data_IF_886247454806
#
_entry.id   IF_886247454806
#
_cell.length_a   1.000
_cell.length_b   1.000
_cell.length_c   1.000
_cell.angle_alpha   90.00
_cell.angle_beta   90.00
_cell.angle_gamma   90.00
#
_symmetry.space_group_name_H-M   'P 1'
#
loop_
_entity.id
_entity.type
_entity.pdbx_description
1 polymer ?
#
# COMPACT_ATOMS: atom_id res chain seq x y z
N UNK A 1 9.84 -26.45 3.54
CA UNK A 1 8.32 -27.14 3.54
C UNK A 1 8.09 -26.19 2.37
N UNK A 2 7.19 -25.73 1.01
CA UNK A 2 6.41 -24.88 0.72
C UNK A 2 5.37 -24.47 1.31
N UNK A 3 5.45 -23.10 1.88
CA UNK A 3 4.71 -22.32 2.83
C UNK A 3 3.04 -21.88 1.99
N UNK A 4 2.02 -22.64 2.71
CA UNK A 4 0.81 -23.14 2.17
C UNK A 4 0.22 -21.70 2.33
N UNK A 5 0.85 -20.40 2.84
CA UNK A 5 -0.20 -19.02 3.57
C UNK A 5 -0.72 -17.95 2.33
N UNK A 6 0.19 -18.43 1.01
CA UNK A 6 -0.14 -17.24 0.32
C UNK A 6 -0.13 -17.89 -1.10
N UNK A 7 -0.39 -17.71 -2.17
CA UNK A 7 -0.60 -18.31 -3.66
C UNK A 7 0.83 -18.05 -4.49
N UNK A 8 1.41 -18.70 -4.85
CA UNK A 8 2.63 -17.76 -5.74
C UNK A 8 1.64 -17.62 -7.00
N UNK A 9 1.55 -17.05 -7.61
CA UNK A 9 0.62 -16.27 -8.73
C UNK A 9 1.73 -15.45 -9.57
N UNK A 10 2.60 -15.90 -10.43
CA UNK A 10 3.53 -15.69 -11.30
C UNK A 10 3.41 -15.85 -12.91
N UNK A 11 2.91 -15.10 -14.08
CA UNK A 11 2.43 -15.12 -15.17
C UNK A 11 3.01 -14.19 -16.05
N UNK A 12 3.28 -13.84 -17.61
CA UNK A 12 3.11 -12.88 -18.24
C UNK A 12 1.82 -12.95 -19.03
N UNK A 13 1.44 -12.25 -19.45
CA UNK A 13 -0.12 -12.13 -20.21
C UNK A 13 0.24 -12.39 -21.59
N UNK A 14 0.11 -12.98 -22.44
CA UNK A 14 0.14 -13.63 -23.86
C UNK A 14 -0.15 -12.64 -25.09
N UNK A 15 -0.96 -11.71 -24.56
CA UNK A 15 -1.65 -10.51 -25.58
C UNK A 15 -0.74 -9.10 -25.19
N UNK A 16 -0.77 -8.90 -23.91
CA UNK A 16 0.11 -7.67 -23.77
C UNK A 16 1.69 -7.61 -23.69
N UNK A 17 2.58 -9.06 -22.90
CA UNK A 17 3.88 -8.83 -22.59
C UNK A 17 3.78 -8.64 -21.06
N UNK A 18 2.51 -8.28 -20.04
CA UNK A 18 2.71 -7.58 -18.94
C UNK A 18 2.94 -8.87 -17.66
N UNK A 19 3.58 -8.64 -16.87
CA UNK A 19 4.12 -9.77 -16.04
C UNK A 19 2.60 -9.19 -14.60
N UNK A 20 2.08 -10.64 -14.25
CA UNK A 20 1.04 -10.37 -13.04
C UNK A 20 1.88 -11.19 -12.08
N UNK A 21 2.16 -10.38 -11.19
CA UNK A 21 2.57 -11.21 -9.73
C UNK A 21 2.20 -11.21 -8.46
N UNK A 22 2.55 -11.69 -7.59
CA UNK A 22 2.40 -11.79 -6.24
C UNK A 22 3.73 -10.77 -5.47
N UNK A 23 2.97 -9.69 -4.19
CA UNK A 23 4.22 -9.20 -3.87
C UNK A 23 3.51 -8.84 -2.27
N UNK A 24 4.17 -8.11 -1.86
CA UNK A 24 4.01 -6.94 -0.87
C UNK A 24 3.79 -5.48 -1.10
N UNK A 25 2.52 -4.69 -0.69
CA UNK A 25 2.56 -3.58 -0.40
C UNK A 25 2.73 -2.72 0.61
N UNK A 26 3.66 -1.54 0.88
CA UNK A 26 3.09 -0.76 1.70
C UNK A 26 2.67 0.58 1.90
N UNK A 27 1.32 0.83 1.55
CA UNK A 27 1.04 2.25 1.68
C UNK A 27 0.75 2.99 2.69
N UNK A 28 1.31 4.50 2.86
CA UNK A 28 1.05 5.68 3.79
C UNK A 28 0.80 6.74 3.28
N UNK A 29 -0.44 6.77 3.70
CA UNK A 29 -1.61 8.04 3.00
C UNK A 29 -1.14 9.35 4.54
N UNK A 30 -0.87 10.11 3.94
CA UNK A 30 -0.62 11.49 4.51
C UNK A 30 -1.81 12.85 3.70
N UNK A 31 -2.41 13.40 5.16
CA UNK A 31 -3.22 14.28 4.41
C UNK A 31 -2.37 15.71 5.11
N UNK A 32 -1.08 16.06 4.57
CA UNK A 32 -0.68 17.04 4.89
C UNK A 32 0.51 17.48 3.71
N UNK A 33 0.43 19.08 3.17
CA UNK A 33 1.43 19.90 2.15
C UNK A 33 2.77 18.81 2.06
N UNK A 34 3.26 18.43 1.13
CA UNK A 34 4.59 17.56 0.60
C UNK A 34 5.49 18.41 1.03
N UNK A 35 5.60 19.92 1.47
CA UNK A 35 6.64 20.59 1.82
C UNK A 35 6.95 20.60 3.06
N UNK A 36 6.05 20.15 3.63
CA UNK A 36 6.24 19.79 5.14
C UNK A 36 6.31 18.42 5.74
N UNK A 37 6.68 17.86 4.63
CA UNK A 37 7.35 16.39 4.57
C UNK A 37 7.98 15.52 4.61
N UNK A 38 9.01 16.59 3.14
CA UNK A 38 9.69 16.57 2.45
C UNK A 38 11.01 15.30 2.62
N UNK A 39 11.42 16.14 3.90
CA UNK A 39 12.74 15.17 5.12
C UNK A 39 12.01 13.93 5.34
N UNK A 40 10.86 14.06 5.90
CA UNK A 40 10.15 12.69 6.39
C UNK A 40 10.33 11.53 5.29
N UNK A 41 9.67 12.20 3.96
CA UNK A 41 9.74 11.47 3.11
C UNK A 41 11.02 10.78 2.51
N UNK A 42 12.10 11.72 2.12
CA UNK A 42 13.23 11.37 2.25
C UNK A 42 14.24 10.05 3.43
N UNK A 43 13.83 10.59 4.26
CA UNK A 43 13.92 9.76 5.45
C UNK A 43 13.55 8.21 5.19
N UNK A 44 12.70 8.06 4.58
CA UNK A 44 11.69 7.13 4.87
C UNK A 44 12.18 6.27 3.76
N UNK A 45 12.14 6.76 2.27
CA UNK A 45 12.91 6.46 1.41
C UNK A 45 14.62 6.14 1.63
N UNK A 46 14.69 6.49 2.48
CA UNK A 46 16.34 5.94 2.41
C UNK A 46 16.60 4.72 3.57
N UNK A 47 15.37 4.78 4.40
CA UNK A 47 15.36 3.70 5.06
C UNK A 47 15.14 2.49 4.07
N UNK A 48 14.26 2.48 3.10
CA UNK A 48 14.00 1.04 2.49
C UNK A 48 15.14 0.90 1.58
N UNK A 49 15.84 2.34 0.95
CA UNK A 49 17.02 1.79 -0.12
C UNK A 49 17.94 1.35 0.73
N UNK A 50 18.54 1.10 2.57
CA UNK A 50 19.19 0.61 3.52
C UNK A 50 18.84 -1.10 3.11
N UNK A 51 17.54 -1.03 3.57
CA UNK A 51 16.81 -2.32 3.59
C UNK A 51 17.13 -3.17 2.35
N UNK A 52 16.94 -3.25 1.20
CA UNK A 52 16.78 -3.71 -0.27
C UNK A 52 18.31 -3.82 -0.87
N UNK A 53 19.12 -2.76 0.03
CA UNK A 53 20.33 -3.22 -0.35
C UNK A 53 20.86 -1.68 -1.54
N UNK A 54 21.87 -0.99 -1.71
CA UNK A 54 22.27 0.25 -2.31
C UNK A 54 22.19 -0.73 -3.69
N UNK A 55 21.07 -0.10 -4.83
CA UNK A 55 21.73 -0.99 -6.69
C UNK A 55 20.85 -1.85 -6.61
N UNK A 56 19.50 -2.01 -5.73
CA UNK A 56 18.49 -2.77 -5.95
C UNK A 56 17.29 -2.07 -6.22
N UNK A 57 17.20 -0.71 -6.47
CA UNK A 57 16.20 -0.08 -7.33
C UNK A 57 17.29 0.76 -8.23
N UNK A 58 17.04 0.47 -9.52
CA UNK A 58 18.11 0.31 -10.78
C UNK A 58 17.19 1.28 -11.71
N UNK A 59 16.32 1.90 -12.21
CA UNK A 59 15.48 2.85 -12.74
C UNK A 59 14.26 3.50 -11.87
N UNK A 60 14.23 4.94 -12.73
CA UNK A 60 13.55 5.78 -12.27
C UNK A 60 12.67 6.02 -13.45
N UNK A 61 11.43 6.50 -13.45
CA UNK A 61 10.33 7.38 -14.50
C UNK A 61 10.69 8.96 -14.07
N UNK A 62 10.70 9.07 -15.25
CA UNK A 62 11.05 10.68 -15.44
C UNK A 62 9.59 11.44 -15.56
N UNK A 63 9.59 13.22 -16.07
CA UNK A 63 8.07 13.48 -15.85
C UNK A 63 7.65 13.26 -16.82
N UNK A 64 8.59 13.05 -18.32
CA UNK A 64 8.02 12.40 -19.42
C UNK A 64 7.30 11.17 -19.46
N UNK A 65 7.34 10.33 -18.76
CA UNK A 65 6.89 8.94 -18.59
C UNK A 65 7.92 7.63 -19.05
N UNK A 66 8.78 7.91 -19.70
CA UNK A 66 10.14 7.14 -19.47
C UNK A 66 11.32 6.82 -18.57
N UNK A 67 11.50 5.65 -18.83
CA UNK A 67 12.26 4.46 -17.35
C UNK A 67 13.57 4.55 -17.96
N UNK A 68 14.53 5.30 -17.11
CA UNK A 68 15.71 5.60 -17.20
C UNK A 68 16.65 5.08 -15.99
N UNK A 69 17.78 4.61 -16.62
CA UNK A 69 18.61 4.72 -15.14
C UNK A 69 19.04 5.08 -14.17
N UNK A 70 18.88 4.56 -12.84
CA UNK A 70 19.36 5.56 -11.55
C UNK A 70 20.16 5.22 -11.09
N UNK A 71 21.31 6.05 -12.09
CA UNK A 71 22.60 6.55 -11.27
C UNK A 71 22.99 7.48 -10.37
N UNK A 72 23.73 7.88 -9.94
CA UNK A 72 23.99 8.91 -9.31
C UNK A 72 23.91 10.10 -9.18
N UNK A 73 23.41 10.29 -10.60
CA UNK A 73 23.29 12.14 -10.81
C UNK A 73 20.94 11.94 -10.86
N UNK A 74 21.06 11.06 -11.14
CA UNK A 74 19.81 10.39 -11.29
C UNK A 74 19.45 10.70 -9.65
N UNK A 75 20.01 10.04 -8.96
CA UNK A 75 19.69 10.09 -7.37
C UNK A 75 19.51 11.43 -6.64
N UNK A 76 20.63 12.11 -7.09
CA UNK A 76 20.38 13.50 -6.67
C UNK A 76 19.62 14.44 -7.25
N UNK A 77 19.11 13.85 -8.43
CA UNK A 77 17.65 14.52 -8.71
C UNK A 77 16.21 14.61 -8.56
N UNK A 78 16.63 13.17 -8.11
CA UNK A 78 15.02 12.46 -7.00
C UNK A 78 15.11 12.95 -5.89
N UNK A 79 16.64 13.26 -4.87
CA UNK A 79 16.62 13.90 -4.05
C UNK A 79 16.16 15.46 -3.96
N UNK A 80 16.78 15.86 -5.04
CA UNK A 80 16.24 17.75 -4.92
C UNK A 80 14.91 18.10 -5.38
N UNK A 81 14.68 16.96 -6.51
CA UNK A 81 12.99 17.43 -6.64
C UNK A 81 12.26 16.92 -5.47
N UNK A 82 12.66 16.33 -4.38
CA UNK A 82 11.41 15.38 -3.01
C UNK A 82 11.78 17.20 -1.98
N UNK A 83 12.59 17.66 -2.36
CA UNK A 83 13.05 18.90 -1.46
C UNK A 83 12.53 20.09 -1.99
N UNK A 84 12.93 20.83 -3.51
CA UNK A 84 12.47 21.27 -4.13
C UNK A 84 11.08 21.81 -5.00
N UNK A 85 10.21 20.31 -5.32
CA UNK A 85 9.24 20.86 -6.32
C UNK A 85 7.90 20.57 -4.85
N UNK A 86 6.64 21.31 -5.11
CA UNK A 86 5.86 21.16 -4.23
C UNK A 86 4.89 20.11 -4.27
N UNK A 87 5.17 19.25 -5.13
CA UNK A 87 4.23 18.28 -5.67
C UNK A 87 5.07 17.31 -6.43
N UNK A 88 5.92 16.64 -6.17
CA UNK A 88 6.97 15.57 -6.65
C UNK A 88 6.05 14.25 -6.58
N UNK A 89 6.22 13.91 -8.25
CA UNK A 89 6.20 12.64 -8.20
C UNK A 89 7.87 11.77 -8.12
N UNK A 90 7.71 10.49 -6.98
CA UNK A 90 9.21 9.41 -7.56
C UNK A 90 8.55 8.41 -7.70
N UNK A 91 8.85 7.88 -8.99
CA UNK A 91 8.58 6.60 -9.19
C UNK A 91 10.07 5.42 -9.39
N UNK A 92 10.51 4.00 -8.61
CA UNK A 92 11.48 4.23 -8.91
C UNK A 92 11.08 2.84 -8.87
N UNK A 93 11.87 1.71 -9.85
CA UNK A 93 11.88 0.34 -9.66
C UNK A 93 13.27 -0.48 -9.88
N UNK A 94 12.52 -1.60 -9.77
CA UNK A 94 14.35 -3.04 -9.26
C UNK A 94 14.98 -2.76 -10.66
N UNK A 95 16.26 -2.61 -10.55
CA UNK A 95 17.42 -2.96 -11.65
C UNK A 95 17.43 -4.01 -13.03
N UNK A 96 16.86 -5.46 -12.17
CA UNK A 96 16.29 -6.50 -12.83
C UNK A 96 15.47 -6.39 -13.45
N UNK A 97 15.11 -6.49 -15.04
CA UNK A 97 14.18 -6.03 -16.36
C UNK A 97 12.95 -7.14 -15.89
N UNK A 98 12.75 -7.66 -14.45
CA UNK A 98 11.46 -8.64 -14.27
C UNK A 98 10.65 -8.16 -13.78
N UNK A 99 9.42 -8.66 -13.17
CA UNK A 99 8.33 -7.65 -12.56
C UNK A 99 8.83 -7.32 -11.16
N UNK A 100 8.14 -5.50 -10.86
CA UNK A 100 8.78 -4.76 -10.00
C UNK A 100 8.66 -5.60 -8.20
N UNK A 101 9.84 -6.29 -8.20
CA UNK A 101 10.33 -6.87 -6.89
C UNK A 101 10.43 -5.97 -5.99
N UNK A 102 10.91 -4.52 -6.50
CA UNK A 102 11.15 -3.72 -5.52
C UNK A 102 11.19 -2.75 -6.17
N UNK A 103 10.38 -1.76 -5.61
CA UNK A 103 9.24 -0.09 -6.36
C UNK A 103 9.33 0.75 -4.69
N UNK A 104 9.64 1.69 -5.08
CA UNK A 104 8.98 2.60 -4.42
C UNK A 104 8.37 3.94 -5.05
N UNK A 105 7.21 4.02 -4.89
CA UNK A 105 5.98 5.15 -5.41
C UNK A 105 5.59 6.32 -4.55
N UNK A 106 6.14 7.10 -4.71
CA UNK A 106 5.37 8.38 -4.24
C UNK A 106 4.42 9.85 -5.03
N UNK A 107 3.48 10.24 -4.86
CA UNK A 107 3.01 11.13 -4.96
C UNK A 107 2.41 11.96 -3.94
N UNK A 108 3.45 13.58 -3.86
CA UNK A 108 3.32 14.57 -3.47
C UNK A 108 1.86 15.07 -4.52
N UNK A 109 0.78 15.46 -3.38
CA UNK A 109 -0.71 15.49 -3.82
C UNK A 109 -0.52 17.43 -3.72
N UNK A 110 -1.65 17.90 -4.75
CA UNK A 110 -1.28 19.04 -4.56
C UNK A 110 -2.24 19.99 -3.62
N UNK A 111 -2.18 21.11 -3.63
CA UNK A 111 -2.16 21.76 -1.86
C UNK A 111 -3.84 21.95 -1.90
N UNK A 112 -3.62 21.60 -0.14
CA UNK A 112 -5.10 22.10 0.36
C UNK A 112 -5.52 23.06 0.30
N UNK A 113 -4.27 24.50 -0.30
CA UNK A 113 -4.35 25.65 0.27
C UNK A 113 -4.28 26.53 -1.41
N UNK A 114 -4.73 25.51 -2.40
CA UNK A 114 -4.30 26.16 -3.92
C UNK A 114 -6.18 26.81 -4.27
N UNK A 115 -6.36 27.81 -4.36
CA UNK A 115 -7.85 28.52 -4.32
C UNK A 115 -8.17 27.94 -5.93
N UNK A 116 -7.34 27.66 -6.61
CA UNK A 116 -7.74 27.48 -8.52
C UNK A 116 -7.90 25.96 -8.42
N UNK A 117 -7.79 25.17 -7.25
CA UNK A 117 -7.89 23.89 -7.03
C UNK A 117 -8.99 23.59 -7.25
N UNK A 118 -10.09 22.74 -8.24
CA UNK A 118 -11.47 21.88 -8.32
C UNK A 118 -11.38 20.46 -8.37
N UNK A 119 -10.37 20.35 -7.57
CA UNK A 119 -10.07 18.64 -7.52
C UNK A 119 -11.17 18.09 -5.93
N UNK A 120 -10.90 17.08 -5.37
CA UNK A 120 -11.15 16.79 -3.85
C UNK A 120 -10.28 17.44 -2.86
N UNK A 121 -11.30 17.30 -1.95
CA UNK A 121 -11.06 18.12 -0.62
C UNK A 121 -10.55 16.47 0.14
N UNK A 122 -10.30 15.74 -0.16
CA UNK A 122 -9.74 13.84 0.60
C UNK A 122 -8.58 13.80 -0.36
N UNK A 123 -7.71 14.85 -0.95
CA UNK A 123 -6.80 14.20 -1.54
C UNK A 123 -5.69 13.68 -1.13
N UNK A 124 -4.41 13.10 -0.67
CA UNK A 124 -3.85 12.86 -0.07
C UNK A 124 -2.21 12.48 -0.25
N UNK A 125 -0.86 12.83 0.53
CA UNK A 125 0.10 12.70 -0.22
C UNK A 125 0.04 11.29 -0.20
N UNK A 126 0.59 10.18 -1.10
CA UNK A 126 1.10 8.76 -0.71
C UNK A 126 2.74 8.48 -0.69
N UNK A 127 3.06 7.71 0.15
CA UNK A 127 4.48 6.77 -0.20
C UNK A 127 4.41 5.48 0.29
N UNK A 128 4.80 4.78 -1.22
CA UNK A 128 3.79 3.39 -1.42
C UNK A 128 5.43 2.52 -1.65
N UNK A 129 5.58 1.12 -0.99
CA UNK A 129 7.08 1.01 -1.04
C UNK A 129 6.31 -0.63 -1.53
N UNK A 130 7.25 -1.13 -2.52
CA UNK A 130 6.60 -3.08 -3.11
C UNK A 130 8.09 -3.74 -2.05
N UNK A 131 7.80 -4.67 -1.70
CA UNK A 131 8.96 -5.73 -1.45
C UNK A 131 8.09 -7.12 -2.00
N UNK A 132 9.04 -7.90 -2.58
CA UNK A 132 8.94 -9.37 -3.04
C UNK A 132 8.33 -10.44 -1.62
N UNK A 133 7.62 -11.25 -2.78
CA UNK A 133 7.06 -12.65 -1.31
C UNK A 133 8.23 -13.40 -0.73
N UNK A 134 9.70 -13.38 -1.83
CA UNK A 134 10.94 -13.94 -1.44
C UNK A 134 11.38 -13.37 -0.65
N UNK A 135 11.46 -11.80 -0.24
CA UNK A 135 12.10 -11.15 0.50
C UNK A 135 11.18 -11.42 1.85
N UNK A 136 10.20 -11.59 1.77
CA UNK A 136 9.14 -11.50 3.01
C UNK A 136 9.78 -13.26 3.62
N UNK A 137 9.94 -14.02 2.68
CA UNK A 137 10.59 -15.55 3.09
C UNK A 137 11.66 -15.83 3.94
N UNK A 138 13.03 -14.92 3.05
CA UNK A 138 13.74 -15.06 3.59
C UNK A 138 14.34 -14.14 4.44
N UNK A 139 13.87 -12.80 4.93
CA UNK A 139 14.36 -11.92 5.85
C UNK A 139 12.67 -12.29 7.46
N UNK A 140 11.87 -13.27 6.71
CA UNK A 140 10.68 -13.33 8.11
C UNK A 140 9.76 -12.53 8.01
N UNK A 141 8.56 -12.80 8.71
CA UNK A 141 7.92 -11.61 8.83
C UNK A 141 7.28 -10.25 10.26
N UNK A 142 8.48 -10.96 10.79
CA UNK A 142 9.18 -10.45 12.41
C UNK A 142 9.85 -8.83 10.86
N UNK A 143 10.73 -9.45 10.83
CA UNK A 143 11.64 -8.44 10.21
C UNK A 143 11.08 -6.97 9.10
N UNK A 144 10.16 -7.98 8.70
CA UNK A 144 9.24 -6.86 7.73
C UNK A 144 8.10 -6.20 8.52
N UNK A 145 7.81 -6.68 9.49
CA UNK A 145 6.74 -5.51 9.99
C UNK A 145 7.61 -4.67 10.79
N UNK A 146 9.19 -5.22 11.22
CA UNK A 146 9.47 -3.84 11.94
C UNK A 146 10.04 -2.92 10.47
N UNK A 147 10.79 -3.55 9.22
CA UNK A 147 10.73 -2.61 8.35
C UNK A 147 9.45 -1.78 7.93
N UNK A 148 8.33 -1.70 8.20
CA UNK A 148 6.85 -1.48 7.57
C UNK A 148 6.87 -0.25 8.76
N UNK A 149 7.58 -0.39 10.37
CA UNK A 149 7.41 0.75 11.21
C UNK A 149 8.30 1.99 11.10
N UNK A 150 9.61 1.29 10.73
CA UNK A 150 10.61 2.29 10.66
C UNK A 150 10.09 3.00 9.54
N UNK A 151 9.58 2.28 8.35
CA UNK A 151 9.11 3.35 7.33
C UNK A 151 8.42 4.79 7.63
N UNK A 152 6.69 4.13 8.19
CA UNK A 152 6.07 4.67 8.64
C UNK A 152 6.51 6.02 9.74
N UNK A 153 7.27 5.65 10.80
CA UNK A 153 7.98 6.55 11.69
C UNK A 153 8.30 7.78 11.35
N UNK A 154 9.11 8.25 10.54
CA UNK A 154 9.21 9.63 10.31
C UNK A 154 8.14 10.19 9.34
N UNK A 155 7.12 10.04 8.66
CA UNK A 155 5.88 9.77 8.22
C UNK A 155 4.66 10.29 8.72
N UNK A 156 4.30 11.95 8.84
CA UNK A 156 2.87 11.89 9.48
C UNK A 156 1.67 11.44 8.40
N UNK A 157 1.83 9.82 8.59
CA UNK A 157 0.66 9.34 8.40
C UNK A 157 -0.68 9.56 8.85
N UNK A 158 -2.29 9.83 8.24
CA UNK A 158 -3.44 9.53 8.63
C UNK A 158 -3.98 8.01 8.32
N UNK A 159 -3.01 7.00 7.55
CA UNK A 159 -4.03 5.78 7.66
C UNK A 159 -2.57 4.94 6.85
N UNK A 160 -2.44 4.05 7.14
CA UNK A 160 -1.55 2.94 6.18
C UNK A 160 -1.84 1.38 5.91
N UNK A 161 -1.45 0.43 5.50
CA UNK A 161 -1.27 -0.62 5.30
C UNK A 161 -0.24 -1.66 4.35
N UNK A 162 0.08 -2.89 5.12
CA UNK A 162 0.83 -4.20 4.64
C UNK A 162 0.43 -5.08 4.34
N UNK A 163 0.69 -5.54 3.43
CA UNK A 163 0.03 -7.22 2.92
C UNK A 163 0.14 -7.50 1.67
N UNK A 164 0.03 -8.56 1.42
CA UNK A 164 0.31 -8.95 -0.01
C UNK A 164 -1.12 -8.19 -1.09
N UNK A 165 -0.39 -8.12 -1.78
CA UNK A 165 -0.82 -7.35 -3.01
C UNK A 165 -0.69 -8.43 -4.47
N UNK A 166 -1.61 -8.12 -5.50
CA UNK A 166 -1.31 -8.42 -6.95
C UNK A 166 -0.73 -7.32 -7.90
N UNK A 167 0.32 -7.87 -8.32
CA UNK A 167 1.52 -6.19 -8.51
C UNK A 167 1.10 -6.93 -9.99
N UNK A 168 0.32 -5.48 -10.97
CA UNK A 168 0.45 -5.64 -12.58
C UNK A 168 0.14 -4.22 -12.36
N UNK A 169 -0.06 -3.89 -14.06
CA UNK A 169 0.21 -2.93 -14.35
C UNK A 169 -1.76 -2.65 -14.94
N UNK A 170 -2.46 -2.53 -14.02
CA UNK A 170 -3.89 -2.22 -13.71
C UNK A 170 -4.41 -1.66 -14.98
N UNK A 171 -3.84 -0.38 -15.79
CA UNK A 171 -4.17 0.63 -15.88
C UNK A 171 -4.16 -0.26 -18.30
N UNK A 172 -3.55 -1.39 -17.91
CA UNK A 172 -3.55 -2.15 -19.81
C UNK A 172 -4.89 -2.78 -19.57
N UNK A 173 -5.88 -2.51 -20.62
CA UNK A 173 -6.74 -3.28 -20.96
C UNK A 173 -6.65 -5.02 -20.66
N UNK A 174 -7.66 -5.67 -20.08
CA UNK A 174 -7.78 -7.24 -19.99
C UNK A 174 -6.68 -7.90 -18.55
N UNK A 175 -5.92 -6.69 -18.35
CA UNK A 175 -5.16 -6.84 -17.04
C UNK A 175 -6.09 -7.35 -15.84
N UNK A 176 -6.76 -6.01 -15.74
CA UNK A 176 -7.53 -6.08 -14.40
C UNK A 176 -8.77 -7.37 -13.98
N UNK A 177 -9.19 -7.90 -15.59
CA UNK A 177 -9.84 -8.90 -15.09
C UNK A 177 -9.45 -10.20 -14.42
N UNK A 178 -7.93 -10.34 -14.65
CA UNK A 178 -7.16 -11.52 -14.72
C UNK A 178 -7.02 -11.31 -13.00
N UNK A 179 -6.19 -9.96 -12.68
CA UNK A 179 -6.37 -9.63 -11.42
C UNK A 179 -7.31 -9.63 -10.11
N UNK A 180 -8.50 -9.26 -10.76
CA UNK A 180 -9.76 -9.42 -10.22
C UNK A 180 -9.89 -10.58 -9.40
N UNK A 181 -10.46 -11.80 -10.84
CA UNK A 181 -10.67 -13.54 -10.54
C UNK A 181 -9.91 -13.53 -9.50
N UNK A 182 -8.53 -13.31 -9.88
CA UNK A 182 -7.29 -13.79 -8.34
C UNK A 182 -8.11 -13.22 -7.15
N UNK A 183 -8.09 -12.02 -6.88
CA UNK A 183 -8.33 -11.60 -6.01
C UNK A 183 -9.62 -12.02 -4.99
N UNK A 184 -10.78 -11.81 -6.12
CA UNK A 184 -12.11 -12.76 -5.51
C UNK A 184 -11.64 -14.40 -5.08
N UNK A 185 -10.83 -14.92 -5.10
CA UNK A 185 -10.70 -15.84 -4.60
C UNK A 185 -9.98 -15.78 -3.53
N UNK A 186 -8.84 -14.84 -3.21
CA UNK A 186 -7.75 -15.12 -2.21
C UNK A 186 -8.24 -13.39 -1.91
N UNK A 187 -8.96 -13.15 -0.77
CA UNK A 187 -9.25 -11.53 -0.48
C UNK A 187 -8.54 -11.02 0.39
N UNK A 188 -7.24 -11.33 0.94
CA UNK A 188 -5.93 -10.96 1.45
C UNK A 188 -4.89 -10.39 0.51
N UNK A 189 -4.91 -11.03 -1.00
CA UNK A 189 -4.09 -10.02 -1.62
C UNK A 189 -5.15 -8.94 -2.40
N UNK A 190 -4.52 -7.96 -1.97
CA UNK A 190 -4.80 -6.46 -2.44
C UNK A 190 -4.68 -6.23 -4.05
N UNK A 191 -5.16 -5.20 -4.64
CA UNK A 191 -5.34 -4.71 -5.57
C UNK A 191 -4.42 -3.17 -5.63
N UNK A 192 -3.55 -2.73 -5.62
CA UNK A 192 -3.01 -1.86 -5.51
C UNK A 192 -3.39 -0.55 -6.59
N UNK A 193 -3.52 0.38 -6.15
CA UNK A 193 -3.93 2.00 -7.34
C UNK A 193 -3.63 2.94 -6.04
N UNK A 194 -2.18 3.35 -6.06
CA UNK A 194 -1.93 4.56 -5.35
C UNK A 194 -2.25 5.54 -6.16
N UNK A 195 -2.30 6.23 -7.44
CA UNK A 195 -3.06 7.14 -7.60
C UNK A 195 -4.48 7.78 -7.40
N UNK A 196 -5.16 6.50 -7.37
CA UNK A 196 -6.64 6.33 -7.64
C UNK A 196 -7.21 7.04 -6.10
N UNK A 197 -6.24 5.95 -5.38
CA UNK A 197 -6.38 6.15 -3.70
C UNK A 197 -6.46 7.26 -3.23
N UNK A 198 -5.08 8.21 -3.43
CA UNK A 198 -4.62 9.35 -3.09
C UNK A 198 -5.34 10.60 -3.43
N UNK A 199 -6.16 10.34 -4.54
CA UNK A 199 -7.13 11.37 -4.99
C UNK A 199 -8.26 11.38 -4.11
N UNK A 200 -8.78 10.67 -2.92
CA UNK A 200 -10.04 11.21 -2.77
C UNK A 200 -9.94 9.67 -0.60
N UNK A 201 -9.30 9.32 -0.90
CA UNK A 201 -8.94 8.67 0.51
C UNK A 201 -9.19 9.90 1.31
N UNK A 202 -8.42 10.66 1.71
CA UNK A 202 -8.28 11.86 2.78
C UNK A 202 -7.59 11.17 4.12
N UNK A 203 -8.16 11.12 5.28
CA UNK A 203 -7.75 10.29 6.32
C UNK A 203 -8.79 8.86 6.35
N UNK A 204 -9.18 8.54 6.03
CA UNK A 204 -9.89 7.01 6.04
C UNK A 204 -8.83 5.85 5.70
N UNK A 205 -9.48 4.90 5.88
CA UNK A 205 -8.83 3.76 6.07
C UNK A 205 -9.09 2.81 4.44
N UNK A 206 -7.80 2.32 4.05
CA UNK A 206 -8.70 1.32 2.60
C UNK A 206 -9.45 0.35 3.14
N UNK A 207 -9.07 -0.55 4.14
CA UNK A 207 -9.72 -2.00 4.30
C UNK A 207 -8.36 -2.69 5.39
N UNK A 208 -8.97 -3.54 6.11
CA UNK A 208 -8.30 -4.70 6.53
C UNK A 208 -6.76 -4.93 5.76
N UNK A 209 -5.72 -4.91 6.61
CA UNK A 209 -4.50 -5.51 5.70
C UNK A 209 -4.11 -6.58 6.92
N UNK A 210 -2.65 -7.34 6.31
CA UNK A 210 -1.90 -7.56 7.21
C UNK A 210 -1.22 -6.86 9.16
N UNK A 211 -0.94 -5.53 8.22
CA UNK A 211 -0.69 -4.72 9.17
C UNK A 211 -1.68 -3.10 8.59
N UNK A 212 -2.34 -2.81 10.05
CA UNK A 212 -3.54 -2.07 9.19
C UNK A 212 -2.78 -0.48 10.03
N UNK A 213 -2.31 0.30 9.62
CA UNK A 213 -2.24 1.79 10.35
C UNK A 213 -3.35 2.30 10.88
N UNK A 214 -3.37 2.88 11.94
CA UNK A 214 -5.00 3.75 12.25
C UNK A 214 -4.13 4.73 13.11
N UNK A 215 -4.44 5.93 11.77
CA UNK A 215 -4.44 7.57 12.58
C UNK A 215 -5.04 8.13 13.56
N UNK A 216 -4.41 9.38 13.64
CA UNK A 216 -5.11 10.22 15.18
C UNK A 216 -6.99 10.62 14.97
N UNK A 217 -7.13 11.00 13.59
CA UNK A 217 -8.68 11.06 13.89
C UNK A 217 -9.55 9.62 14.01
N UNK A 218 -8.97 8.69 13.33
CA UNK A 218 -10.04 7.48 13.42
C UNK A 218 -9.73 7.05 14.85
N UNK A 219 -8.50 7.10 15.44
CA UNK A 219 -8.16 6.33 16.51
C UNK A 219 -8.78 7.15 17.53
N UNK A 220 -8.95 8.34 17.46
CA UNK A 220 -9.76 9.41 18.48
C UNK A 220 -11.33 8.84 18.67
N UNK A 221 -11.35 8.44 17.57
CA UNK A 221 -13.32 8.64 17.03
C UNK A 221 -13.62 7.55 17.59
N UNK A 222 -13.00 6.42 17.27
CA UNK A 222 -13.09 4.73 18.34
C UNK A 222 -12.86 4.86 19.94
N UNK A 223 -12.11 5.68 20.48
CA UNK A 223 -12.14 5.94 21.40
C UNK A 223 -10.47 5.49 22.05
N UNK A 224 -9.84 5.71 21.27
CA UNK A 224 -8.08 5.21 21.32
C UNK A 224 -7.93 3.89 21.23
N UNK A 225 -6.72 3.57 21.41
CA UNK A 225 -6.25 2.45 21.42
C UNK A 225 -6.56 1.63 22.08
N UNK A 226 -6.60 1.22 23.36
CA UNK A 226 -7.81 0.44 24.59
C UNK A 226 -9.10 0.37 23.77
N UNK A 227 -9.78 0.91 23.42
CA UNK A 227 -10.95 0.90 22.55
C UNK A 227 -10.79 -0.23 21.41
N UNK A 228 -9.80 0.09 20.52
CA UNK A 228 -9.66 -0.58 19.42
C UNK A 228 -9.29 -2.22 20.22
N UNK A 229 -8.31 -2.14 21.23
CA UNK A 229 -7.89 -3.47 21.42
C UNK A 229 -9.25 -4.43 22.08
N UNK A 230 -10.30 -3.74 23.00
CA UNK A 230 -11.20 -4.19 23.83
C UNK A 230 -12.04 -4.81 22.65
N UNK A 231 -12.51 -4.35 21.22
CA UNK A 231 -12.92 -4.73 19.88
C UNK A 231 -12.40 -6.02 19.10
N UNK A 232 -11.11 -6.42 19.47
CA UNK A 232 -10.78 -7.15 18.64
C UNK A 232 -10.37 -8.45 19.22
N UNK A 233 -11.03 -9.40 19.35
CA UNK A 233 -10.81 -10.57 19.91
C UNK A 233 -9.99 -11.78 19.57
N UNK A 234 -9.95 -11.68 17.74
CA UNK A 234 -9.57 -12.86 16.88
C UNK A 234 -7.95 -13.41 17.25
N UNK A 235 -7.70 -14.76 17.66
CA UNK A 235 -6.40 -15.03 18.30
C UNK A 235 -5.26 -14.60 17.41
N UNK A 236 -4.27 -13.95 18.04
CA UNK A 236 -2.87 -13.61 16.88
C UNK A 236 -3.03 -11.79 16.56
N UNK A 237 -4.64 -11.16 16.90
CA UNK A 237 -4.61 -10.11 16.32
C UNK A 237 -3.23 -8.93 17.40
N UNK A 238 -2.44 -8.28 17.45
CA UNK A 238 -2.42 -7.23 18.43
C UNK A 238 -2.51 -5.98 17.79
N UNK A 239 -2.80 -4.99 18.70
CA UNK A 239 -2.85 -3.54 18.42
C UNK A 239 -2.11 -2.75 19.41
N UNK A 240 -0.69 -2.22 19.02
CA UNK A 240 0.80 -1.97 18.99
C UNK A 240 0.15 0.11 19.42
N UNK A 241 0.66 0.69 20.45
CA UNK A 241 0.22 1.82 20.71
C UNK A 241 1.53 2.93 19.87
N UNK A 242 1.08 3.79 18.85
CA UNK A 242 2.42 4.94 18.30
C UNK A 242 1.99 6.11 18.50
N UNK A 243 2.95 6.53 18.60
CA UNK A 243 3.54 8.35 19.24
C UNK A 243 2.38 8.91 18.08
N UNK A 244 1.83 10.29 18.81
CA UNK A 244 1.05 10.86 18.13
C UNK A 244 -0.10 10.43 18.07
N UNK A 245 -1.00 10.00 18.66
CA UNK A 245 -2.25 9.31 18.51
C UNK A 245 -2.43 8.37 17.51
N UNK A 246 -1.59 7.55 17.37
CA UNK A 246 -1.72 6.47 16.63
C UNK A 246 -1.45 5.19 17.05
N UNK A 247 -2.14 4.15 15.91
CA UNK A 247 -2.02 2.42 16.35
C UNK A 247 -1.57 2.25 14.85
N UNK A 248 -0.65 0.60 15.14
CA UNK A 248 -1.20 -0.42 14.17
C UNK A 248 -1.64 -1.87 14.74
N UNK A 249 -2.44 -2.28 13.99
CA UNK A 249 -3.50 -3.33 14.35
C UNK A 249 -2.36 -4.55 13.08
N UNK A 250 -1.98 -5.51 13.64
CA UNK A 250 -1.05 -6.50 13.06
C UNK A 250 -2.41 -7.64 13.23
N UNK A 251 -2.29 -8.62 12.27
CA UNK A 251 -3.48 -9.78 11.82
C UNK A 251 -2.76 -10.96 11.84
N UNK A 252 -2.42 -11.76 13.17
CA UNK A 252 -1.12 -12.78 12.93
C UNK A 252 -0.21 -12.59 12.41
N UNK A 253 1.12 -13.39 12.72
CA UNK A 253 2.14 -13.59 12.77
C UNK A 253 2.89 -13.03 11.00
N UNK A 254 1.83 -14.19 10.33
CA UNK A 254 2.61 -13.87 8.43
C UNK A 254 1.22 -12.62 7.78
N UNK A 255 1.37 -12.59 6.86
CA UNK A 255 0.47 -11.93 6.06
C UNK A 255 -0.38 -13.21 5.56
N UNK A 256 -1.96 -13.28 5.43
CA UNK A 256 -2.73 -14.41 5.06
C UNK A 256 -3.59 -13.92 3.52
N UNK A 257 -3.56 -14.32 2.25
CA UNK A 257 -4.26 -14.27 1.43
C UNK A 257 -5.48 -15.01 1.26
N UNK A 258 -5.79 -15.78 2.13
CA UNK A 258 -6.89 -16.54 2.34
C UNK A 258 -7.12 -17.59 0.85
N UNK A 259 -8.54 -18.52 1.18
CA UNK A 259 -8.89 -18.97 -0.38
C UNK A 259 -10.35 -19.13 0.28
N UNK A 260 -11.17 -18.36 -0.99
CA UNK A 260 -12.52 -18.97 -0.52
C UNK A 260 -12.82 -20.03 -1.34
N UNK A 261 -12.34 -21.35 -2.26
CA UNK A 261 -12.55 -22.18 -2.78
C UNK A 261 -11.81 -23.35 -1.62
N UNK A 262 -10.88 -23.12 -0.76
CA UNK A 262 -10.91 -23.75 0.43
C UNK A 262 -11.60 -23.37 1.63
N UNK A 263 -11.94 -22.49 2.05
CA UNK A 263 -12.90 -22.04 3.00
C UNK A 263 -12.06 -21.51 4.02
N UNK A 264 -10.70 -20.57 3.50
CA UNK A 264 -10.09 -19.93 4.20
C UNK A 264 -10.18 -18.46 4.56
N UNK A 265 -11.53 -17.95 5.02
CA UNK A 265 -12.09 -16.56 5.17
C UNK A 265 -11.42 -15.61 5.83
N UNK A 266 -10.75 -15.64 6.60
CA UNK A 266 -9.92 -14.35 7.21
C UNK A 266 -10.32 -14.29 8.21
N UNK A 267 -10.93 -14.82 8.94
CA UNK A 267 -11.61 -13.97 10.42
C UNK A 267 -11.04 -12.85 10.90
N UNK A 268 -10.08 -13.04 11.39
CA UNK A 268 -9.29 -11.34 11.92
C UNK A 268 -9.36 -10.31 10.96
N UNK A 269 -9.29 -10.37 9.87
CA UNK A 269 -9.80 -9.54 8.37
C UNK A 269 -11.16 -9.00 9.25
N UNK A 270 -12.10 -9.86 8.62
CA UNK A 270 -13.33 -9.83 8.54
C UNK A 270 -13.95 -9.20 10.19
N UNK A 271 -13.13 -9.58 11.26
CA UNK A 271 -13.55 -8.85 12.52
C UNK A 271 -12.90 -7.37 12.14
N UNK A 272 -11.77 -7.09 12.14
CA UNK A 272 -11.46 -5.86 11.90
C UNK A 272 -11.85 -4.83 10.97
N UNK A 273 -12.21 -5.50 9.54
CA UNK A 273 -13.17 -4.41 9.01
C UNK A 273 -14.36 -3.88 9.59
N UNK A 274 -15.40 -5.09 10.34
CA UNK A 274 -16.40 -4.62 11.34
C UNK A 274 -16.32 -3.71 12.10
N UNK A 275 -15.23 -3.70 12.61
CA UNK A 275 -14.67 -2.66 13.84
C UNK A 275 -14.21 -1.18 12.86
N UNK A 276 -13.85 -1.09 11.76
CA UNK A 276 -13.58 0.47 11.30
C UNK A 276 -14.50 0.98 10.27
N UNK A 277 -15.45 -0.32 9.76
CA UNK A 277 -16.49 -0.23 8.75
C UNK A 277 -16.90 1.39 8.53
N UNK A 278 -17.12 1.97 9.83
CA UNK A 278 -17.40 3.92 9.40
C UNK A 278 -16.32 4.68 9.00
N UNK A 279 -14.92 4.32 8.70
CA UNK A 279 -14.00 4.56 8.79
C UNK A 279 -13.58 4.34 7.38
N UNK A 280 -13.80 3.43 6.83
CA UNK A 280 -13.65 2.58 5.11
C UNK A 280 -13.96 3.31 4.32
N UNK A 281 -12.84 3.56 3.60
CA UNK A 281 -12.80 4.28 2.55
C UNK A 281 -14.04 3.52 1.26
N UNK A 282 -14.97 4.08 0.86
CA UNK A 282 -15.29 4.07 -0.03
C UNK A 282 -15.17 4.99 -1.23
N UNK A 283 -15.65 3.67 -2.37
CA UNK A 283 -14.98 5.03 -3.50
C UNK A 283 -13.88 4.69 -4.64
N UNK A 284 -13.65 3.49 -4.38
CA UNK A 284 -12.32 3.03 -5.20
C UNK A 284 -13.01 3.27 -6.61
N UNK A 285 -12.41 3.58 -7.40
CA UNK A 285 -12.65 3.63 -9.33
C UNK A 285 -11.18 2.95 -10.28
N UNK A 286 -11.71 1.59 -10.08
CA UNK A 286 -10.95 0.84 -11.11
C UNK A 286 -11.68 1.04 -12.13
N UNK A 287 -10.83 1.39 -12.87
CA UNK A 287 -10.87 1.61 -14.31
C UNK A 287 -11.38 0.11 -14.99
N UNK A 288 -12.72 1.26 -16.30
CA UNK A 288 -13.35 0.83 -17.24
C UNK A 288 -13.40 -0.91 -17.44
N UNK A 289 -12.49 -1.80 -17.31
CA UNK A 289 -12.92 -3.71 -17.46
C UNK A 289 -14.03 -4.35 -16.17
N UNK A 290 -14.75 -3.32 -15.12
CA UNK A 290 -15.46 -4.14 -14.16
C UNK A 290 -16.91 -3.57 -14.34
N UNK A 291 -18.09 -4.84 -14.01
CA UNK A 291 -19.65 -4.33 -13.39
C UNK A 291 -19.49 -3.16 -12.35
N UNK A 292 -19.84 -2.13 -12.11
CA UNK A 292 -19.68 -1.74 -10.62
C UNK A 292 -20.17 -2.25 -9.29
N UNK A 293 -20.87 -3.58 -9.62
CA UNK A 293 -21.46 -4.41 -8.33
C UNK A 293 -20.17 -5.38 -8.31
N UNK A 294 -19.49 -5.74 -9.02
CA UNK A 294 -18.71 -6.84 -8.12
C UNK A 294 -17.46 -5.68 -7.67
N UNK A 295 -17.38 -4.72 -8.45
CA UNK A 295 -15.98 -3.63 -7.59
C UNK A 295 -16.96 -3.52 -6.07
N UNK A 296 -18.25 -3.16 -5.96
CA UNK A 296 -18.60 -2.65 -4.46
C UNK A 296 -18.27 -4.28 -3.71
N UNK A 297 -18.76 -5.31 -4.11
CA UNK A 297 -18.46 -6.65 -3.88
C UNK A 297 -16.57 -7.05 -3.00
N UNK A 298 -16.03 -6.57 -4.19
CA UNK A 298 -14.63 -6.58 -3.69
C UNK A 298 -14.38 -5.26 -2.39
N UNK A 299 -14.39 -4.55 -2.70
CA UNK A 299 -14.60 -3.38 -1.09
C UNK A 299 -15.42 -3.87 -0.23
N UNK A 300 -16.37 -4.42 -0.21
CA UNK A 300 -17.35 -5.24 0.82
C UNK A 300 -16.86 -6.49 1.39
N UNK A 301 -15.60 -6.81 0.63
CA UNK A 301 -15.42 -8.65 1.01
C UNK A 301 -15.59 -8.95 2.31
N UNK A 302 -15.01 -8.37 2.93
CA UNK A 302 -14.80 -8.56 4.39
C UNK A 302 -16.40 -7.97 5.56
N UNK A 303 -16.96 -7.05 5.03
CA UNK A 303 -18.36 -7.09 5.73
C UNK A 303 -19.23 -7.67 5.22
N UNK A 304 -19.62 -8.21 3.98
CA UNK A 304 -20.32 -9.32 3.27
C UNK A 304 -19.76 -11.07 3.64
#
# INVERSE_FOLDING_TARGET
MVNERYPHIRFQMEFSGVWIHEGLRLDFYMRRLHTQMAQAVMRSLDIYVEAVKPGRLGFYLDDEGDWWELDEEAWALTRRNLLERQWPRVLLADADHNPDWFAVEYLGNRRIDDPEWRGSDQEACVLSFCLSTEYLEEQGPARVRELALRLAEPLPWCSGNVGLALLAPTHISGVTKEVYERCMRYPGLDIPSVRDYSRNIGTRIRGPSWLTFVGPQVLSELGGVEALRARLQSPGTTVEALEGGRAVVTLGEWPEAGDYEKGLLLPAYRELARVLEPWLYEGHQLQHDFPPDELRRWERRFLE
#
